data_IF_686416478438
#
_entry.id   IF_686416478438
#
_cell.length_a   1.000
_cell.length_b   1.000
_cell.length_c   1.000
_cell.angle_alpha   90.00
_cell.angle_beta   90.00
_cell.angle_gamma   90.00
#
_symmetry.space_group_name_H-M   'P 1'
#
loop_
_entity.id
_entity.type
_entity.pdbx_description
1 polymer ?
#
# COMPACT_ATOMS: atom_id res chain seq x y z
N UNK A 1 -5.89 12.84 -14.61
CA UNK A 1 -6.70 12.21 -15.60
C UNK A 1 -6.79 11.21 -16.77
N UNK A 2 -6.61 12.14 -17.69
CA UNK A 2 -6.17 11.89 -18.90
C UNK A 2 -5.08 10.53 -19.86
N UNK A 3 -4.45 10.18 -18.40
CA UNK A 3 -3.85 9.06 -18.13
C UNK A 3 -4.59 7.80 -17.72
N UNK A 4 -5.21 8.25 -16.62
CA UNK A 4 -6.75 7.01 -15.89
C UNK A 4 -7.66 6.43 -16.68
N UNK A 5 -8.18 7.88 -17.29
CA UNK A 5 -9.30 7.68 -18.20
C UNK A 5 -8.87 6.53 -19.72
N UNK A 6 -7.80 7.05 -20.20
CA UNK A 6 -6.86 6.61 -21.38
C UNK A 6 -6.32 5.45 -20.62
N UNK A 7 -6.09 4.59 -19.71
CA UNK A 7 -6.34 3.45 -19.41
C UNK A 7 -7.30 2.35 -19.20
N UNK A 8 -8.39 3.13 -18.71
CA UNK A 8 -9.39 2.38 -18.62
C UNK A 8 -10.05 2.41 -19.91
N UNK A 9 -10.25 3.09 -21.01
CA UNK A 9 -10.58 2.53 -22.27
C UNK A 9 -9.86 1.60 -22.52
N UNK A 10 -8.52 1.90 -22.92
CA UNK A 10 -7.40 0.79 -23.46
C UNK A 10 -8.12 -0.73 -22.64
N UNK A 11 -8.20 -0.97 -21.23
CA UNK A 11 -8.53 -2.03 -20.72
C UNK A 11 -9.84 -2.77 -20.60
N UNK A 12 -11.41 -1.80 -21.22
CA UNK A 12 -12.09 -2.38 -21.66
C UNK A 12 -12.25 -2.85 -23.26
N UNK A 13 -10.98 -2.27 -24.07
CA UNK A 13 -11.41 -2.59 -25.82
C UNK A 13 -10.25 -4.19 -25.03
N UNK A 14 -9.72 -4.11 -24.46
CA UNK A 14 -8.95 -5.58 -24.36
C UNK A 14 -9.33 -6.52 -23.75
N UNK A 15 -9.44 -6.09 -22.84
CA UNK A 15 -10.78 -7.37 -22.07
C UNK A 15 -12.83 -7.63 -21.90
N UNK A 16 -12.94 -6.38 -22.23
CA UNK A 16 -14.27 -6.09 -22.71
C UNK A 16 -15.32 -6.71 -21.42
N UNK A 17 -16.04 -7.80 -21.69
CA UNK A 17 -16.65 -7.95 -20.30
C UNK A 17 -16.26 -9.13 -19.22
N UNK A 18 -14.92 -9.51 -19.38
CA UNK A 18 -13.93 -9.78 -18.55
C UNK A 18 -13.48 -8.73 -17.41
N UNK A 19 -14.04 -7.73 -17.91
CA UNK A 19 -13.18 -6.54 -16.63
C UNK A 19 -14.20 -5.68 -16.08
N UNK A 20 -14.14 -6.72 -14.85
CA UNK A 20 -14.73 -6.79 -13.54
C UNK A 20 -14.74 -5.31 -13.03
N UNK A 21 -13.89 -4.70 -12.48
CA UNK A 21 -13.66 -3.76 -12.17
C UNK A 21 -12.33 -3.11 -11.84
N UNK A 22 -12.07 -1.76 -11.79
CA UNK A 22 -11.14 -1.15 -11.85
C UNK A 22 -11.49 0.10 -10.58
N UNK A 23 -10.26 0.36 -9.38
CA UNK A 23 -10.13 0.67 -8.01
C UNK A 23 -9.32 1.41 -7.68
N UNK A 24 -9.10 2.49 -7.56
CA UNK A 24 -7.80 3.53 -6.64
C UNK A 24 -8.20 3.19 -5.28
N UNK A 25 -7.01 2.77 -4.52
CA UNK A 25 -6.91 2.40 -3.84
C UNK A 25 -5.51 3.22 -2.63
N UNK A 26 -5.60 3.29 -1.19
CA UNK A 26 -4.60 3.78 -0.42
C UNK A 26 -4.88 5.49 -0.54
N UNK A 27 -3.86 6.22 -0.38
CA UNK A 27 -3.60 7.39 -0.18
C UNK A 27 -4.21 8.44 -1.32
N UNK A 28 -4.00 7.79 -2.69
CA UNK A 28 -4.95 8.81 -3.48
C UNK A 28 -6.12 8.56 -3.87
N UNK A 29 -7.58 7.54 -3.15
CA UNK A 29 -8.32 7.15 -3.60
C UNK A 29 -9.53 8.35 -3.11
N UNK A 30 -9.22 9.16 -1.84
CA UNK A 30 -10.00 10.29 -1.79
C UNK A 30 -9.64 11.29 -2.43
N UNK A 31 -8.33 11.20 -3.22
CA UNK A 31 -7.94 12.85 -4.08
C UNK A 31 -9.06 13.12 -4.98
N UNK A 32 -9.40 14.20 -4.86
CA UNK A 32 -10.14 14.64 -6.19
C UNK A 32 -9.51 14.51 -7.53
N UNK A 33 -9.99 13.82 -8.40
CA UNK A 33 -9.37 13.66 -9.95
C UNK A 33 -8.51 14.28 -10.55
N UNK A 34 -9.24 15.40 -10.39
CA UNK A 34 -8.48 16.52 -11.04
C UNK A 34 -6.94 17.17 -10.55
N UNK A 35 -6.46 16.80 -9.15
CA UNK A 35 -5.78 16.33 -8.30
C UNK A 35 -4.86 15.41 -7.90
N UNK A 36 -5.05 14.28 -8.59
CA UNK A 36 -4.75 13.33 -8.78
C UNK A 36 -3.04 13.38 -9.35
N UNK A 37 -1.75 12.81 -8.82
CA UNK A 37 -0.68 13.19 -9.30
C UNK A 37 -0.53 11.55 -9.20
N UNK A 38 1.02 11.27 -10.02
CA UNK A 38 1.43 10.19 -9.88
C UNK A 38 1.81 8.84 -8.77
N UNK A 39 2.12 8.02 -8.81
CA UNK A 39 1.78 7.11 -7.75
C UNK A 39 0.91 6.52 -6.97
N UNK A 40 -0.30 6.33 -8.32
CA UNK A 40 -1.63 6.24 -7.86
C UNK A 40 -1.68 4.72 -7.56
N UNK A 41 -2.34 4.07 -6.75
CA UNK A 41 -2.37 2.56 -6.24
C UNK A 41 -3.57 2.05 -7.19
N UNK A 42 -3.88 1.14 -8.33
CA UNK A 42 -4.63 0.50 -9.07
C UNK A 42 -5.19 -0.78 -8.45
N UNK A 43 -6.05 -1.40 -8.63
CA UNK A 43 -6.69 -2.73 -8.23
C UNK A 43 -7.65 -2.83 -9.61
N UNK A 44 -6.74 -4.18 -10.32
CA UNK A 44 -8.08 -4.51 -11.92
C UNK A 44 -8.61 -5.88 -11.09
N UNK A 45 -9.54 -5.87 -11.44
CA UNK A 45 -10.42 -7.62 -10.67
C UNK A 45 -10.97 -7.41 -12.11
N UNK A 46 -10.72 -8.98 -12.88
CA UNK A 46 -11.13 -9.26 -13.96
C UNK A 46 -12.38 -11.29 -13.37
N UNK A 47 -13.36 -11.26 -14.55
CA UNK A 47 -13.75 -12.34 -14.06
C UNK A 47 -13.18 -13.54 -13.85
N UNK A 48 -12.27 -13.68 -14.70
CA UNK A 48 -11.33 -15.02 -14.76
C UNK A 48 -9.81 -14.26 -15.16
N UNK A 49 -8.84 -14.83 -14.79
CA UNK A 49 -7.50 -14.14 -15.28
C UNK A 49 -6.65 -15.12 -15.60
N UNK A 50 -6.31 -15.06 -17.11
CA UNK A 50 -5.34 -16.06 -18.23
C UNK A 50 -3.76 -15.55 -18.24
N UNK A 51 -2.95 -16.18 -18.72
CA UNK A 51 -1.66 -15.55 -19.22
C UNK A 51 -1.76 -14.68 -20.87
N UNK A 52 -3.05 -15.32 -21.27
CA UNK A 52 -3.31 -14.00 -22.48
C UNK A 52 -3.76 -12.98 -22.25
N UNK A 53 -4.90 -12.73 -21.30
CA UNK A 53 -5.41 -11.38 -20.52
C UNK A 53 -4.13 -10.40 -20.79
N UNK A 54 -3.35 -11.44 -19.20
CA UNK A 54 -1.56 -10.69 -19.04
C UNK A 54 -0.55 -10.02 -19.92
N UNK A 55 -0.66 -11.04 -21.28
CA UNK A 55 -0.47 -10.71 -22.35
C UNK A 55 -0.63 -9.02 -23.10
N UNK A 56 -1.69 -9.32 -23.20
CA UNK A 56 -2.52 -8.18 -24.27
C UNK A 56 -2.39 -7.16 -23.15
N UNK A 57 -2.72 -6.96 -22.17
CA UNK A 57 -2.51 -5.40 -21.38
C UNK A 57 -1.64 -5.17 -20.80
N UNK A 58 -0.29 -5.94 -21.09
CA UNK A 58 0.78 -5.17 -20.86
C UNK A 58 1.73 -4.23 -21.39
N UNK A 59 1.20 -4.19 -22.92
CA UNK A 59 1.75 -2.95 -23.22
C UNK A 59 0.97 -1.33 -22.39
N UNK A 60 -0.44 -1.60 -22.19
CA UNK A 60 -1.07 -0.93 -21.68
C UNK A 60 -0.39 -0.46 -20.24
N UNK A 61 -0.53 -1.51 -19.47
CA UNK A 61 0.25 -0.82 -18.04
C UNK A 61 1.75 -0.61 -17.67
N UNK A 62 2.35 -1.42 -18.77
CA UNK A 62 3.72 -0.55 -19.18
C UNK A 62 3.90 1.10 -19.36
N UNK A 63 3.04 1.54 -20.50
CA UNK A 63 2.67 3.16 -20.37
C UNK A 63 2.19 3.47 -19.40
N UNK A 64 1.13 3.27 -18.57
CA UNK A 64 1.15 3.68 -17.24
C UNK A 64 1.97 3.45 -15.54
N UNK A 65 3.59 2.37 -16.26
CA UNK A 65 4.40 2.74 -14.66
C UNK A 65 5.52 3.68 -15.61
N UNK A 66 5.67 3.54 -17.02
CA UNK A 66 6.67 5.27 -17.50
C UNK A 66 6.02 6.14 -17.13
N UNK A 67 4.61 6.32 -16.87
CA UNK A 67 3.85 7.88 -16.10
C UNK A 67 3.73 7.57 -14.74
N UNK A 68 5.25 7.09 -14.23
CA UNK A 68 5.39 6.79 -12.39
C UNK A 68 4.62 6.53 -11.89
N UNK A 69 3.62 5.77 -12.36
CA UNK A 69 2.75 4.64 -11.39
C UNK A 69 3.53 3.76 -10.89
N UNK A 70 2.65 2.69 -9.82
CA UNK A 70 2.64 1.58 -9.38
C UNK A 70 2.57 0.49 -10.47
N UNK A 71 3.18 -0.83 -10.87
CA UNK A 71 2.35 -1.50 -11.27
C UNK A 71 1.34 -2.37 -10.58
N UNK A 72 -0.13 -1.83 -11.29
CA UNK A 72 -1.26 -2.22 -11.19
C UNK A 72 -1.39 -3.63 -10.26
N UNK A 73 -1.99 -3.74 -9.65
CA UNK A 73 -2.66 -5.50 -9.34
C UNK A 73 -3.45 -5.53 -9.84
N UNK A 74 -3.49 -6.98 -10.51
CA UNK A 74 -4.41 -7.80 -11.20
C UNK A 74 -4.89 -9.10 -10.94
N UNK A 75 -6.04 -9.94 -10.16
CA UNK A 75 -6.24 -10.41 -9.88
C UNK A 75 -8.02 -11.10 -10.74
N UNK A 76 -8.21 -11.94 -10.38
CA UNK A 76 -9.53 -12.27 -10.67
C UNK A 76 -10.66 -12.10 -9.87
N UNK A 77 -11.66 -12.59 -10.12
CA UNK A 77 -13.03 -12.10 -9.18
C UNK A 77 -12.51 -13.33 -7.70
N UNK A 78 -11.83 -15.01 -7.93
CA UNK A 78 -12.23 -15.74 -7.52
C UNK A 78 -10.80 -15.42 -6.21
N UNK A 79 -9.42 -14.97 -6.91
CA UNK A 79 -8.61 -14.78 -6.54
C UNK A 79 -8.82 -13.89 -5.01
N UNK A 80 -9.78 -12.34 -5.39
CA UNK A 80 -10.18 -11.71 -4.67
C UNK A 80 -10.96 -12.20 -3.37
N UNK A 81 -11.68 -12.70 -3.97
CA UNK A 81 -12.62 -13.51 -2.44
C UNK A 81 -11.63 -14.34 -1.61
N UNK A 82 -11.03 -15.30 -2.30
CA UNK A 82 -10.14 -16.04 -1.71
C UNK A 82 -8.88 -15.74 -1.21
N UNK A 83 -8.79 -13.59 -0.56
CA UNK A 83 -7.47 -13.74 -0.38
C UNK A 83 -7.43 -12.94 0.52
N UNK A 84 -8.95 -12.76 1.14
CA UNK A 84 -9.20 -12.01 2.39
C UNK A 84 -8.09 -12.49 3.68
N UNK A 85 -7.88 -12.98 3.51
CA UNK A 85 -6.88 -14.25 5.20
C UNK A 85 -5.17 -13.91 4.93
N UNK A 86 -4.90 -13.85 3.52
CA UNK A 86 -3.45 -13.83 3.39
C UNK A 86 -2.83 -12.39 3.00
N UNK A 87 -3.91 -11.77 2.62
CA UNK A 87 -3.53 -9.33 2.71
C UNK A 87 -4.48 -9.29 3.19
N UNK A 88 -4.73 -9.59 4.67
CA UNK A 88 -5.45 -9.15 5.66
C UNK A 88 -5.42 -7.67 5.75
N UNK A 89 -4.13 -7.08 5.89
CA UNK A 89 -3.21 -5.67 5.88
C UNK A 89 -3.95 -4.56 5.03
N UNK A 90 -3.87 -5.18 4.33
CA UNK A 90 -3.86 -4.64 2.45
C UNK A 90 -5.58 -4.44 2.08
N UNK A 91 -6.56 -5.44 2.73
CA UNK A 91 -7.89 -5.51 2.48
C UNK A 91 -8.24 -4.84 3.35
N UNK A 92 -7.61 -4.56 4.66
CA UNK A 92 -8.55 -3.43 5.46
C UNK A 92 -7.99 -2.14 5.31
N UNK A 93 -7.01 -1.63 4.64
CA UNK A 93 -6.69 -0.56 4.18
C UNK A 93 -7.40 -0.10 3.19
N UNK A 94 -7.81 -1.03 2.09
CA UNK A 94 -8.97 -1.03 1.04
C UNK A 94 -9.90 -0.61 1.51
N UNK A 95 -11.10 -1.22 2.36
CA UNK A 95 -12.19 -1.16 2.99
C UNK A 95 -12.41 0.36 3.13
N UNK A 96 -11.34 0.54 3.76
CA UNK A 96 -11.36 2.48 4.42
C UNK A 96 -11.26 3.24 3.45
N UNK A 97 -10.04 2.88 2.47
CA UNK A 97 -9.44 4.10 1.11
C UNK A 97 -9.66 3.41 0.05
N UNK A 98 -10.71 3.68 -0.32
CA UNK A 98 -10.76 3.13 -2.04
C UNK A 98 -11.94 3.97 -3.07
N UNK A 99 -11.87 4.02 -4.26
CA UNK A 99 -12.48 4.60 -5.37
C UNK A 99 -12.88 3.83 -6.13
N UNK A 100 -14.41 3.72 -6.70
CA UNK A 100 -14.50 2.86 -7.83
C UNK A 100 -14.17 4.20 -9.06
N UNK A 101 -13.33 3.08 -9.67
CA UNK A 101 -13.46 4.35 -11.28
C UNK A 101 -13.71 3.75 -12.10
N UNK A 102 -14.00 2.27 -12.18
CA UNK A 102 -14.82 1.76 -13.55
C UNK A 102 -15.49 0.15 -12.80
N UNK A 103 -16.49 -0.36 -13.23
CA UNK A 103 -17.40 -1.58 -12.82
C UNK A 103 -17.93 -1.25 -11.72
N UNK A 104 -17.70 -2.52 -10.94
CA UNK A 104 -18.38 -3.47 -9.82
C UNK A 104 -17.98 -2.72 -8.39
N UNK A 105 -18.41 -2.57 -7.61
CA UNK A 105 -18.05 -2.10 -6.18
C UNK A 105 -18.25 -3.55 -5.13
N UNK A 106 -17.20 -4.30 -5.15
CA UNK A 106 -17.05 -5.77 -4.57
C UNK A 106 -16.26 -5.35 -3.13
N UNK A 107 -16.19 -4.01 -2.62
CA UNK A 107 -15.44 -3.64 -1.37
C UNK A 107 -16.40 -4.32 -0.33
N UNK A 108 -17.57 -4.15 -0.16
CA UNK A 108 -19.14 -4.44 0.38
C UNK A 108 -18.57 -6.04 0.97
N UNK A 109 -18.07 -6.85 0.47
CA UNK A 109 -18.00 -8.23 0.76
C UNK A 109 -16.87 -8.29 1.25
N UNK A 110 -15.64 -7.25 1.61
CA UNK A 110 -14.63 -7.42 2.30
C UNK A 110 -14.67 -7.70 3.54
N UNK A 111 -14.27 -9.27 4.40
CA UNK A 111 -14.34 -9.37 5.37
C UNK A 111 -13.32 -10.22 6.24
N UNK A 112 -12.46 -8.99 7.13
CA UNK A 112 -11.04 -9.41 7.44
C UNK A 112 -11.53 -10.20 8.83
N UNK A 113 -10.34 -11.33 8.92
CA UNK A 113 -10.86 -11.75 10.21
C UNK A 113 -9.38 -11.18 11.51
N UNK A 114 -9.73 -10.92 12.70
CA UNK A 114 -8.38 -10.49 12.97
C UNK A 114 -7.50 -11.54 13.45
N UNK A 115 -7.89 -12.60 13.62
CA UNK A 115 -6.67 -13.78 13.81
C UNK A 115 -5.96 -13.44 12.63
N UNK A 116 -6.27 -13.22 11.43
CA UNK A 116 -5.48 -13.11 9.81
C UNK A 116 -4.64 -11.94 10.06
N UNK A 117 -5.24 -10.95 10.68
CA UNK A 117 -4.60 -9.72 10.72
C UNK A 117 -3.70 -9.60 11.47
N UNK A 118 -3.75 -10.43 12.94
CA UNK A 118 -2.66 -10.13 13.76
C UNK A 118 -1.69 -11.05 13.11
N UNK A 119 -1.80 -12.58 12.65
CA UNK A 119 -0.57 -12.93 11.89
C UNK A 119 -0.09 -12.44 10.76
N UNK A 120 -0.71 -11.01 10.01
CA UNK A 120 -0.18 -10.38 9.08
C UNK A 120 0.51 -9.24 9.47
N UNK A 121 0.03 -9.01 10.86
CA UNK A 121 0.96 -7.73 11.43
C UNK A 121 2.43 -8.65 11.88
N UNK A 122 1.92 -9.73 12.41
CA UNK A 122 3.60 -10.07 13.24
C UNK A 122 4.53 -10.70 12.42
N UNK A 123 4.03 -11.02 11.05
CA UNK A 123 4.83 -11.80 10.33
C UNK A 123 5.56 -10.65 9.40
N UNK A 124 4.52 -9.50 9.05
CA UNK A 124 5.54 -8.11 8.37
C UNK A 124 6.25 -7.85 9.24
N UNK A 125 6.14 -7.46 10.58
CA UNK A 125 7.14 -7.05 11.71
C UNK A 125 8.33 -7.75 11.87
N UNK A 126 8.28 -9.33 11.42
CA UNK A 126 9.24 -10.35 11.81
C UNK A 126 9.92 -10.16 10.36
N UNK A 127 9.61 -9.91 9.14
CA UNK A 127 10.26 -9.58 8.17
C UNK A 127 10.91 -8.56 7.90
N UNK A 128 9.90 -7.23 8.43
CA UNK A 128 11.35 -6.29 8.44
C UNK A 128 12.48 -5.98 9.19
N UNK A 129 12.62 -6.28 10.44
CA UNK A 129 13.44 -6.76 11.27
C UNK A 129 14.87 -7.36 10.42
N UNK A 130 14.32 -8.62 10.02
CA UNK A 130 15.02 -9.36 8.98
C UNK A 130 15.85 -8.63 8.35
N UNK A 131 14.80 -8.34 7.76
CA UNK A 131 15.66 -7.36 6.17
C UNK A 131 16.69 -6.01 6.40
N UNK A 132 16.02 -5.33 7.44
CA UNK A 132 16.57 -4.17 8.09
C UNK A 132 18.23 -5.08 8.39
N UNK A 133 18.17 -5.23 9.51
CA UNK A 133 19.16 -6.48 9.87
C UNK A 133 20.45 -6.44 8.56
N UNK A 134 19.46 -7.32 7.45
CA UNK A 134 20.60 -7.51 6.66
C UNK A 134 21.20 -6.44 5.75
N UNK A 135 20.55 -5.69 5.53
CA UNK A 135 20.80 -3.75 5.27
C UNK A 135 21.85 -3.41 5.83
N UNK A 136 21.83 -2.94 7.25
CA UNK A 136 22.46 -2.75 8.44
C UNK A 136 23.83 -3.21 8.14
N UNK A 137 23.83 -4.71 8.14
CA UNK A 137 25.14 -4.99 7.79
C UNK A 137 25.98 -4.90 6.75
N UNK A 138 24.79 -4.71 5.17
CA UNK A 138 25.70 -4.52 4.25
C UNK A 138 25.83 -3.25 3.60
N UNK A 139 25.29 -1.72 4.46
CA UNK A 139 25.33 -0.65 4.13
C UNK A 139 25.50 0.26 5.27
N UNK A 140 25.67 -0.08 6.08
CA UNK A 140 25.98 0.88 7.28
C UNK A 140 27.09 2.21 7.21
N UNK A 141 28.01 2.02 6.00
CA UNK A 141 28.89 2.72 5.71
C UNK A 141 28.39 4.14 4.56
N UNK A 142 27.09 3.91 4.54
CA UNK A 142 26.40 4.73 2.87
C UNK A 142 25.40 5.59 3.98
N UNK A 143 25.64 6.77 4.16
CA UNK A 143 24.59 7.49 4.56
C UNK A 143 23.30 7.75 3.81
N UNK A 144 23.60 7.26 2.92
CA UNK A 144 22.61 7.81 1.77
C UNK A 144 21.43 6.25 1.51
N UNK A 145 22.05 5.00 1.40
CA UNK A 145 21.70 3.76 1.47
C UNK A 145 20.51 3.83 2.64
N UNK A 146 21.58 4.35 4.10
CA UNK A 146 20.75 3.91 5.46
C UNK A 146 19.30 5.11 5.16
N UNK A 147 19.58 5.72 4.90
CA UNK A 147 18.21 6.90 4.42
C UNK A 147 16.82 6.32 3.89
N UNK A 148 17.38 5.59 2.51
CA UNK A 148 16.33 4.97 1.87
C UNK A 148 15.66 3.57 2.45
N UNK A 149 16.57 2.97 3.57
CA UNK A 149 16.32 2.01 4.54
C UNK A 149 15.27 2.39 5.61
N UNK A 150 15.67 3.64 6.08
CA UNK A 150 14.70 4.30 7.10
C UNK A 150 13.73 4.70 6.80
N UNK A 151 13.75 5.21 5.33
CA UNK A 151 12.14 5.41 5.02
C UNK A 151 11.35 4.46 4.48
N UNK A 152 11.77 3.51 3.94
CA UNK A 152 11.03 2.01 3.76
C UNK A 152 10.60 1.30 4.98
N UNK A 153 11.71 1.80 6.14
CA UNK A 153 11.25 1.45 7.55
C UNK A 153 10.14 1.58 8.03
N UNK A 154 10.28 2.96 8.37
CA UNK A 154 8.73 3.47 8.75
C UNK A 154 7.66 3.78 7.74
N UNK A 155 7.24 3.34 6.31
CA UNK A 155 6.37 3.13 5.25
C UNK A 155 5.80 1.97 5.87
N UNK A 156 6.44 0.82 5.88
CA UNK A 156 6.34 -0.80 6.72
C UNK A 156 5.63 -0.33 8.15
N UNK A 157 6.18 0.29 8.52
CA UNK A 157 5.95 0.28 10.36
C UNK A 157 4.54 0.68 10.36
N UNK A 158 4.15 1.88 9.60
CA UNK A 158 2.94 2.93 9.63
C UNK A 158 2.11 1.83 8.91
N UNK A 159 2.11 0.82 7.94
CA UNK A 159 0.58 0.09 7.87
C UNK A 159 0.74 -0.92 8.66
N UNK A 160 1.68 -1.44 9.49
CA UNK A 160 1.69 -2.51 10.68
C UNK A 160 0.72 -1.42 12.03
N UNK A 161 1.20 -0.21 12.39
CA UNK A 161 0.55 0.20 13.19
C UNK A 161 -0.59 0.72 12.82
N UNK A 162 -1.72 0.80 11.55
CA UNK A 162 -2.82 0.81 11.38
C UNK A 162 -3.31 -0.40 11.29
N UNK A 163 -2.57 -1.90 11.17
CA UNK A 163 -3.44 -3.07 11.49
C UNK A 163 -3.71 -3.24 12.90
N UNK A 164 -2.28 -3.08 13.70
CA UNK A 164 -2.73 -2.88 15.21
C UNK A 164 -3.73 -2.38 15.73
N UNK A 165 -3.91 -1.03 15.10
CA UNK A 165 -5.37 -0.09 15.73
C UNK A 165 -6.46 -0.58 15.53
N UNK A 166 -6.82 -1.45 14.18
CA UNK A 166 -7.70 -2.15 14.08
C UNK A 166 -7.82 -3.09 15.01
N UNK A 167 -6.82 -3.80 15.32
CA UNK A 167 -7.15 -5.17 16.33
C UNK A 167 -7.51 -4.57 17.47
N UNK A 168 -7.35 -3.22 17.82
CA UNK A 168 -7.95 -2.79 18.90
C UNK A 168 -9.94 -2.05 18.70
N UNK A 169 -10.34 -2.51 17.73
CA UNK A 169 -11.23 -1.81 17.26
C UNK A 169 -11.70 -0.27 17.07
N UNK A 170 -9.61 0.46 17.22
CA UNK A 170 -10.05 2.07 17.04
C UNK A 170 -9.84 2.50 15.40
N UNK A 171 -10.79 3.58 15.26
CA UNK A 171 -10.35 4.19 14.28
C UNK A 171 -8.90 4.59 13.93
N UNK A 172 -8.48 4.22 12.36
CA UNK A 172 -7.33 4.95 12.12
C UNK A 172 -6.99 5.86 11.83
N UNK A 173 -5.94 7.08 12.40
CA UNK A 173 -5.56 8.63 12.07
C UNK A 173 -5.12 8.38 11.01
N UNK A 174 -5.62 9.64 10.32
CA UNK A 174 -5.13 10.20 8.59
C UNK A 174 -3.65 10.34 8.80
N UNK A 175 -3.17 11.19 9.95
CA UNK A 175 -1.93 11.61 9.81
C UNK A 175 -0.88 10.34 10.51
N UNK A 176 0.36 10.14 9.98
CA UNK A 176 1.46 9.89 10.44
C UNK A 176 1.98 9.72 11.78
N UNK A 177 1.76 10.86 12.37
CA UNK A 177 2.12 10.97 13.72
C UNK A 177 1.05 10.58 14.56
N UNK A 178 0.31 11.02 14.23
CA UNK A 178 -1.12 10.33 15.11
C UNK A 178 -1.31 8.55 15.06
N UNK A 179 -1.01 8.25 14.05
CA UNK A 179 -0.88 6.62 14.15
C UNK A 179 -0.08 6.15 14.77
N UNK A 180 1.42 6.86 14.97
CA UNK A 180 2.56 6.52 15.61
C UNK A 180 1.88 6.78 17.21
N UNK A 181 1.54 7.32 17.42
CA UNK A 181 0.72 8.06 18.76
C UNK A 181 -0.24 7.12 19.35
N UNK A 182 -1.16 6.50 19.02
CA UNK A 182 -2.10 5.74 19.27
C UNK A 182 -1.90 4.48 18.87
N UNK A 183 -1.05 3.97 18.08
CA UNK A 183 -0.31 2.43 18.24
C UNK A 183 0.40 2.52 19.45
N UNK A 184 1.19 2.98 19.98
CA UNK A 184 1.59 3.68 21.34
C UNK A 184 1.53 3.06 22.33
N UNK A 185 -0.12 3.11 22.18
CA UNK A 185 -1.18 3.05 23.31
C UNK A 185 -1.19 1.47 23.44
N UNK A 186 -0.74 0.57 22.39
CA UNK A 186 -0.98 -0.77 22.26
C UNK A 186 0.21 -1.66 22.44
N UNK A 187 1.42 -0.93 22.67
CA UNK A 187 2.80 -1.73 22.18
C UNK A 187 3.81 -0.32 22.93
N UNK A 188 5.09 -1.23 23.28
CA UNK A 188 6.09 0.16 24.10
C UNK A 188 6.55 0.27 22.41
N UNK A 189 7.30 1.40 22.02
CA UNK A 189 7.39 2.13 20.80
C UNK A 189 8.52 3.49 21.05
N UNK A 190 9.76 3.42 20.86
CA UNK A 190 10.26 5.12 20.52
C UNK A 190 9.37 5.97 19.85
N UNK A 191 8.55 6.78 20.35
CA UNK A 191 7.62 7.50 19.48
C UNK A 191 8.31 9.00 18.65
N UNK A 192 9.34 9.14 19.24
CA UNK A 192 9.98 10.48 19.02
C UNK A 192 10.92 10.30 17.87
N UNK A 193 11.51 9.00 18.35
CA UNK A 193 12.18 8.64 16.89
C UNK A 193 11.13 8.55 15.56
N UNK A 194 10.22 7.40 15.90
CA UNK A 194 9.78 7.07 14.40
C UNK A 194 8.65 8.51 13.67
N UNK A 195 8.14 9.37 14.82
CA UNK A 195 8.12 10.61 14.38
C UNK A 195 8.69 10.98 13.41
N UNK A 196 9.88 11.41 13.88
CA UNK A 196 10.87 12.32 13.06
C UNK A 196 11.09 11.34 12.25
N UNK A 197 11.26 10.03 11.83
CA UNK A 197 11.37 9.35 10.61
C UNK A 197 10.22 9.48 9.39
N UNK A 198 8.98 10.02 10.45
CA UNK A 198 8.33 9.80 9.52
C UNK A 198 8.00 11.47 9.08
N UNK A 199 8.09 12.38 9.24
CA UNK A 199 8.48 13.79 9.31
C UNK A 199 9.68 13.79 7.99
N UNK A 200 10.84 12.94 8.10
CA UNK A 200 11.67 12.87 7.55
C UNK A 200 11.11 12.42 5.96
N UNK A 201 10.63 11.89 6.14
CA UNK A 201 9.60 10.92 4.93
C UNK A 201 8.77 11.48 4.40
N UNK A 202 7.92 12.19 4.81
CA UNK A 202 7.35 13.12 4.39
C UNK A 202 7.64 14.73 3.92
N UNK A 203 8.84 14.81 4.40
CA UNK A 203 9.67 16.02 3.46
C UNK A 203 9.85 17.11 4.20
N UNK A 204 9.44 16.81 5.72
CA UNK A 204 9.48 18.20 6.33
C UNK A 204 10.43 18.36 7.84
N UNK A 205 11.27 17.07 7.70
CA UNK A 205 12.64 17.55 8.42
C UNK A 205 13.60 16.73 7.08
N UNK A 206 14.89 17.09 7.61
CA UNK A 206 16.06 16.41 7.15
C UNK A 206 17.06 15.15 7.72
N UNK A 207 17.60 14.20 7.87
CA UNK A 207 18.41 13.51 8.82
C UNK A 207 19.63 14.63 8.78
N UNK A 208 20.21 14.16 10.29
CA UNK A 208 21.13 14.36 10.86
C UNK A 208 21.94 13.33 10.52
N UNK A 209 23.16 13.45 9.73
CA UNK A 209 24.38 12.26 9.20
C UNK A 209 24.27 11.09 10.56
N UNK A 210 24.32 11.59 11.53
CA UNK A 210 24.93 11.04 13.19
C UNK A 210 23.78 10.06 13.62
N UNK A 211 22.59 10.51 13.09
CA UNK A 211 20.92 9.80 13.61
C UNK A 211 20.57 8.58 13.00
N UNK A 212 20.86 8.64 11.83
CA UNK A 212 20.69 7.47 10.73
C UNK A 212 21.40 6.31 11.56
N UNK A 213 22.07 6.34 12.09
CA UNK A 213 22.98 4.77 12.90
C UNK A 213 22.69 4.46 14.13
N UNK A 214 21.92 5.02 14.82
CA UNK A 214 21.15 4.85 16.25
C UNK A 214 20.31 4.26 16.12
#
# INVERSE_FOLDING_TARGET
MKHLDNLIDDLKKILGENLVTVMIFGSQAHVEPEKLKSNINLMIILEYLSSDDLKNTSKVLQKWVKAENPIPVIMSKAEWYSSFDVYALEYSDIKEKYKIVYGQDLTGDINVDKHYLRLQCESELKNLFLKYRNHYLMKINSDREMEKVANNVIKTLLVIFRGVIRLHNELVPESSEYIILQAAKFMEIDTELLIRMANVRDGKEDYKSKEIRK
#
